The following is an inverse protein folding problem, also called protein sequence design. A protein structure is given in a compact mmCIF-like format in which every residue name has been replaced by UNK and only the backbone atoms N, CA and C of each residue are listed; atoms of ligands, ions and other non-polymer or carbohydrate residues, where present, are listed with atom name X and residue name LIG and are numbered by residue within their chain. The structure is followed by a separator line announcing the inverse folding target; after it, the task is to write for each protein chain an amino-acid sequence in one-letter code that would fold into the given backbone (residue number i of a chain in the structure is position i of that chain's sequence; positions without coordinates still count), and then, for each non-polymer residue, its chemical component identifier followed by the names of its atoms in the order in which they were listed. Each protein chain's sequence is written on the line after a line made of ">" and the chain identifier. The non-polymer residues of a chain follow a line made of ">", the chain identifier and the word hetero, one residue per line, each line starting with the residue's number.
data_IF_603357908442
#
_entry.id   IF_603357908442
#
_cell.length_a   1.000
_cell.length_b   1.000
_cell.length_c   1.000
_cell.angle_alpha   90.00
_cell.angle_beta   90.00
_cell.angle_gamma   90.00
#
_symmetry.space_group_name_H-M   'P 1'
#
loop_
_entity.id
_entity.type
_entity.pdbx_description
1 polymer ?
#
# COMPACT_ATOMS: atom_id res chain seq x y z
N UNK A 1 11.24 -48.22 15.17
CA UNK A 1 10.59 -47.90 14.37
C UNK A 1 9.64 -46.26 14.79
N UNK A 2 10.44 -45.66 15.06
CA UNK A 2 9.84 -44.16 15.62
C UNK A 2 9.16 -43.68 14.15
N UNK A 3 7.78 -43.37 14.04
CA UNK A 3 7.18 -42.67 13.32
C UNK A 3 7.46 -41.23 13.53
N UNK A 4 8.19 -40.75 12.89
CA UNK A 4 8.21 -39.05 12.87
C UNK A 4 6.59 -38.63 12.62
N UNK A 5 6.07 -38.30 13.62
CA UNK A 5 4.92 -37.19 13.19
C UNK A 5 5.25 -36.06 12.69
N UNK A 6 5.05 -35.83 11.82
CA UNK A 6 5.44 -33.98 10.76
C UNK A 6 4.78 -33.68 11.14
N UNK A 7 4.53 -33.33 12.26
CA UNK A 7 4.00 -31.66 12.39
C UNK A 7 4.61 -30.93 11.48
N UNK A 8 3.76 -30.97 10.43
CA UNK A 8 3.55 -29.68 9.64
C UNK A 8 2.58 -28.71 10.28
N UNK A 9 3.23 -27.89 11.60
CA UNK A 9 2.30 -27.14 11.90
C UNK A 9 2.30 -25.88 10.60
N UNK A 10 0.67 -25.80 10.15
CA UNK A 10 0.95 -24.60 9.06
C UNK A 10 1.30 -23.18 9.31
N UNK A 11 2.47 -23.09 8.84
CA UNK A 11 3.47 -22.15 9.12
C UNK A 11 2.37 -20.86 9.64
N UNK A 12 2.66 -20.05 10.65
CA UNK A 12 1.64 -19.14 10.84
C UNK A 12 1.98 -18.02 10.55
N UNK A 13 1.77 -17.43 9.89
CA UNK A 13 1.63 -15.90 9.07
C UNK A 13 2.34 -15.42 10.46
N UNK A 14 3.15 -14.69 10.37
CA UNK A 14 3.98 -13.91 11.01
C UNK A 14 3.37 -12.97 11.74
N UNK A 15 3.12 -12.37 12.98
CA UNK A 15 1.91 -11.32 13.20
C UNK A 15 2.55 -10.28 12.51
N UNK A 16 3.69 -9.43 12.38
CA UNK A 16 3.89 -8.19 11.87
C UNK A 16 3.57 -8.29 10.56
N UNK A 17 3.78 -9.59 9.94
CA UNK A 17 3.20 -9.25 8.63
C UNK A 17 1.57 -9.29 8.46
N UNK A 18 1.26 -10.05 9.07
CA UNK A 18 -0.38 -10.21 8.94
C UNK A 18 -1.23 -8.81 9.49
N UNK A 19 -0.01 -7.99 10.30
CA UNK A 19 -0.60 -6.63 10.78
C UNK A 19 -0.10 -5.39 9.75
N UNK A 20 0.83 -5.48 9.25
CA UNK A 20 1.16 -4.68 7.92
C UNK A 20 0.30 -5.14 6.77
N UNK A 21 -0.41 -6.26 6.12
CA UNK A 21 -1.27 -6.53 5.09
C UNK A 21 -1.95 -6.05 5.61
N UNK A 22 -2.80 -5.93 7.12
CA UNK A 22 -4.31 -4.99 7.54
C UNK A 22 -3.73 -3.48 7.23
N UNK A 23 -2.91 -3.00 7.49
CA UNK A 23 -2.41 -1.67 7.13
C UNK A 23 -2.36 -1.54 5.20
N UNK A 24 -2.02 -2.37 4.85
CA UNK A 24 -1.91 -2.41 3.35
C UNK A 24 -3.45 -2.13 2.86
N UNK A 25 -3.98 -3.20 3.33
CA UNK A 25 -5.68 -3.33 3.25
C UNK A 25 -6.40 -1.66 3.14
N UNK A 26 -6.48 -1.30 4.65
CA UNK A 26 -6.74 0.18 4.67
C UNK A 26 -6.46 0.53 3.97
N UNK A 27 -4.98 0.74 3.48
CA UNK A 27 -4.23 1.57 2.72
C UNK A 27 -4.72 1.53 1.24
N UNK A 28 -5.45 0.68 0.87
CA UNK A 28 -5.63 0.20 -0.44
C UNK A 28 -6.98 1.53 -0.66
N UNK A 29 -8.20 0.32 0.33
CA UNK A 29 -9.38 1.44 0.60
C UNK A 29 -9.45 3.19 0.86
N UNK A 30 -8.43 3.23 1.70
CA UNK A 30 -8.37 4.63 1.78
C UNK A 30 -7.89 5.41 0.35
N UNK A 31 -6.93 4.96 -0.61
CA UNK A 31 -6.58 5.26 -1.73
C UNK A 31 -7.64 5.55 -3.03
N UNK A 32 -8.22 4.51 -2.57
CA UNK A 32 -9.78 4.26 -3.80
C UNK A 32 -10.36 5.31 -3.14
N UNK A 33 -10.90 5.21 -2.23
CA UNK A 33 -11.63 6.78 -1.62
C UNK A 33 -11.42 7.60 -2.03
N UNK A 34 -10.21 8.22 -1.79
CA UNK A 34 -9.01 9.37 -2.05
C UNK A 34 -9.28 9.20 -3.58
N UNK A 35 -8.85 8.74 -4.67
CA UNK A 35 -9.00 8.35 -5.89
C UNK A 35 -10.67 9.08 -6.73
N UNK A 36 -11.69 8.26 -5.72
CA UNK A 36 -13.09 8.38 -6.43
C UNK A 36 -13.18 9.78 -5.73
N UNK A 37 -13.24 10.44 -4.40
CA UNK A 37 -13.58 11.46 -3.99
C UNK A 37 -12.64 12.72 -5.15
N UNK A 38 -11.82 12.77 -4.99
CA UNK A 38 -11.18 13.76 -6.09
C UNK A 38 -11.83 13.58 -7.82
N UNK A 39 -11.84 12.18 -8.22
CA UNK A 39 -12.93 12.25 -9.50
C UNK A 39 -13.98 12.44 -9.68
N UNK A 40 -15.11 12.58 -8.05
CA UNK A 40 -16.40 13.12 -8.13
C UNK A 40 -16.18 14.50 -8.05
N UNK A 41 -15.36 15.36 -7.63
CA UNK A 41 -14.89 16.57 -7.63
C UNK A 41 -14.58 17.11 -8.73
N UNK A 42 -13.63 16.45 -9.74
CA UNK A 42 -13.71 17.14 -11.20
C UNK A 42 -15.02 16.94 -11.69
N UNK A 43 -15.92 16.02 -11.57
CA UNK A 43 -16.91 15.78 -12.52
C UNK A 43 -18.21 16.99 -12.36
N UNK A 44 -18.15 17.18 -10.63
CA UNK A 44 -18.98 18.50 -10.38
C UNK A 44 -18.18 19.73 -11.03
N UNK A 45 -17.04 20.03 -11.21
CA UNK A 45 -16.37 21.00 -11.74
C UNK A 45 -15.88 21.19 -12.98
N UNK A 46 -17.12 20.29 -14.12
CA UNK A 46 -17.11 20.22 -15.57
C UNK A 46 -17.66 21.73 -15.82
N UNK A 47 -16.29 22.60 -16.13
CA UNK A 47 -16.63 24.06 -17.21
C UNK A 47 -16.06 24.92 -16.29
N UNK A 48 -15.24 25.17 -14.83
CA UNK A 48 -13.87 25.41 -14.17
C UNK A 48 -12.70 25.40 -14.75
N UNK A 49 -11.60 26.83 -14.75
CA UNK A 49 -10.74 26.46 -14.94
C UNK A 49 -9.82 25.76 -13.74
N UNK A 50 -9.66 24.88 -13.75
CA UNK A 50 -9.15 23.92 -12.33
C UNK A 50 -7.53 24.65 -12.74
N UNK A 51 -6.75 24.84 -12.34
CA UNK A 51 -5.03 25.16 -11.92
C UNK A 51 -4.82 23.70 -12.06
N UNK A 52 -3.55 23.66 -12.90
CA UNK A 52 -2.56 21.79 -13.04
C UNK A 52 -3.67 20.81 -12.95
N UNK A 53 -4.96 20.76 -13.79
CA UNK A 53 -6.21 19.85 -13.98
C UNK A 53 -5.36 18.47 -14.50
N UNK A 54 -4.24 18.39 -15.33
CA UNK A 54 -3.52 17.53 -15.90
C UNK A 54 -2.46 16.62 -14.76
N UNK A 55 -2.16 17.26 -13.53
CA UNK A 55 -1.61 17.41 -12.13
C UNK A 55 -2.28 15.86 -11.17
N UNK A 56 -3.98 16.82 -11.45
CA UNK A 56 -5.04 16.19 -10.19
C UNK A 56 -5.26 15.37 -11.25
N UNK A 57 -5.75 15.10 -12.30
CA UNK A 57 -5.88 13.61 -13.14
C UNK A 57 -4.87 12.96 -12.69
N UNK A 58 -3.74 13.20 -12.67
CA UNK A 58 -2.69 12.22 -12.61
C UNK A 58 -2.24 11.66 -10.86
N UNK A 59 -2.74 12.41 -10.24
CA UNK A 59 -2.88 12.27 -8.96
C UNK A 59 -4.39 10.95 -8.61
N UNK A 60 -5.44 10.75 -9.25
CA UNK A 60 -6.25 10.46 -9.32
C UNK A 60 -5.99 8.68 -9.51
N UNK A 61 -5.29 9.05 -10.96
CA UNK A 61 -5.10 7.90 -11.15
C UNK A 61 -3.83 6.65 -11.05
N UNK A 62 -2.90 8.01 -9.84
CA UNK A 62 -1.96 6.92 -9.34
C UNK A 62 -2.73 6.60 -7.73
N UNK A 63 -3.93 7.17 -7.19
CA UNK A 63 -4.44 6.61 -6.21
C UNK A 63 -4.91 5.20 -6.62
N UNK A 64 -5.81 5.27 -7.97
CA UNK A 64 -6.02 4.39 -8.28
C UNK A 64 -5.54 2.80 -8.66
N UNK A 65 -4.57 3.54 -9.02
CA UNK A 65 -3.25 2.26 -9.31
C UNK A 65 -2.57 2.05 -8.18
N UNK A 66 -2.31 2.46 -7.40
CA UNK A 66 -1.71 1.97 -5.93
C UNK A 66 -2.79 1.20 -5.14
N UNK A 67 -3.81 1.45 -5.37
CA UNK A 67 -5.06 0.25 -4.63
C UNK A 67 -5.68 -0.60 -4.82
N UNK A 68 -5.09 -0.90 -6.24
CA UNK A 68 -5.06 -1.75 -7.38
C UNK A 68 -3.69 -2.61 -6.78
N UNK A 69 -2.65 -1.87 -7.05
CA UNK A 69 -1.52 -2.48 -6.77
C UNK A 69 -1.54 -3.07 -5.01
N UNK A 70 -2.02 -2.54 -4.12
CA UNK A 70 -2.06 -2.76 -2.98
C UNK A 70 -2.97 -4.26 -2.71
N UNK A 71 -4.16 -3.99 -3.72
CA UNK A 71 -5.35 -5.16 -3.00
C UNK A 71 -4.92 -6.51 -4.03
N UNK A 72 -4.04 -6.23 -5.34
CA UNK A 72 -3.89 -7.32 -5.92
C UNK A 72 -2.79 -7.96 -4.80
N UNK A 73 -1.56 -7.28 -4.72
CA UNK A 73 -0.63 -7.74 -3.30
C UNK A 73 -1.14 -8.26 -2.07
N UNK A 74 -2.13 -7.67 -1.61
CA UNK A 74 -2.91 -8.35 -0.32
C UNK A 74 -4.14 -9.45 -0.42
N UNK A 75 -4.47 -9.79 -1.63
CA UNK A 75 -5.19 -10.77 -2.03
C UNK A 75 -3.84 -12.04 -2.20
N UNK A 76 -2.61 -11.89 -2.79
CA UNK A 76 -1.29 -12.56 -3.31
C UNK A 76 -0.48 -12.99 -2.41
N UNK A 77 -0.75 -12.17 -1.33
CA UNK A 77 0.56 -12.69 0.13
C UNK A 77 0.11 -14.06 0.92
N UNK A 78 -0.96 -14.29 0.71
CA UNK A 78 -1.40 -15.63 1.23
C UNK A 78 -0.98 -16.67 -0.08
N UNK A 79 -0.08 -16.58 -1.21
CA UNK A 79 0.56 -17.48 -1.88
C UNK A 79 2.06 -17.77 -1.49
N UNK A 80 2.47 -16.31 -0.62
CA UNK A 80 3.90 -16.27 -0.36
C UNK A 80 4.76 -16.26 -1.52
N UNK A 81 4.35 -15.48 -2.40
CA UNK A 81 5.18 -15.02 -3.43
C UNK A 81 6.18 -14.04 -3.21
N UNK A 82 7.33 -13.76 -3.28
CA UNK A 82 8.49 -13.09 -3.30
C UNK A 82 7.98 -11.51 -3.94
N UNK A 83 7.33 -11.95 -5.18
CA UNK A 83 7.41 -10.57 -6.31
C UNK A 83 6.14 -9.62 -5.09
N UNK A 84 5.36 -10.32 -4.34
CA UNK A 84 3.89 -9.81 -3.85
C UNK A 84 5.17 -8.47 -2.35
N UNK A 85 6.54 -9.18 -2.19
CA UNK A 85 6.90 -8.48 -1.25
C UNK A 85 7.73 -7.06 -2.00
N UNK A 86 8.18 -7.27 -2.66
CA UNK A 86 8.92 -6.54 -4.25
C UNK A 86 7.56 -5.43 -4.16
N UNK A 87 6.75 -5.44 -4.33
CA UNK A 87 5.59 -5.00 -4.95
C UNK A 87 5.04 -3.58 -4.26
N UNK A 88 4.95 -4.51 -2.89
CA UNK A 88 4.40 -3.75 -1.74
C UNK A 88 5.08 -2.52 -1.39
N UNK A 89 6.89 -3.30 -1.18
CA UNK A 89 7.65 -1.77 -1.10
C UNK A 89 8.03 -1.18 -2.28
N UNK A 90 7.76 -1.70 -3.27
CA UNK A 90 7.99 -0.22 -4.37
C UNK A 90 6.48 0.51 -4.59
N UNK A 91 5.77 -0.18 -4.17
CA UNK A 91 4.14 0.92 -4.08
C UNK A 91 4.64 2.15 -2.45
N UNK A 92 4.76 1.07 -1.65
CA UNK A 92 4.61 2.01 -0.19
C UNK A 92 5.96 3.11 -0.70
N UNK A 93 7.28 2.83 -1.49
CA UNK A 93 8.15 4.01 -1.22
C UNK A 93 7.57 5.03 -2.15
N UNK A 94 6.76 4.46 -3.54
CA UNK A 94 5.82 5.98 -4.47
C UNK A 94 4.90 5.97 -3.54
N UNK A 95 3.97 5.43 -2.77
CA UNK A 95 3.19 6.78 -1.97
C UNK A 95 3.72 7.26 -0.32
N UNK A 96 4.91 7.20 -0.17
CA UNK A 96 6.06 7.88 0.65
C UNK A 96 6.40 9.09 -0.01
N UNK A 97 6.80 8.77 -1.46
CA UNK A 97 7.47 9.94 -2.06
C UNK A 97 6.17 10.99 -2.40
N UNK A 98 5.16 10.55 -2.96
CA UNK A 98 4.22 11.51 -3.54
C UNK A 98 3.88 12.39 -2.11
N UNK A 99 3.56 11.55 -1.14
CA UNK A 99 3.03 11.83 0.33
C UNK A 99 4.63 13.18 0.65
N UNK A 100 5.56 12.79 0.48
CA UNK A 100 6.67 13.76 0.57
C UNK A 100 6.20 15.04 -0.23
N UNK A 101 5.85 15.19 -1.75
CA UNK A 101 6.09 16.04 -2.57
C UNK A 101 4.70 16.87 -2.40
N UNK A 102 4.14 16.34 -1.74
CA UNK A 102 2.64 17.19 -1.67
C UNK A 102 2.88 17.95 0.04
N UNK A 103 3.14 17.07 0.82
CA UNK A 103 3.95 17.99 2.26
C UNK A 103 4.99 19.60 1.85
N UNK A 104 5.91 19.38 1.02
CA UNK A 104 6.53 19.89 0.22
C UNK A 104 5.57 21.60 0.01
N UNK A 105 5.17 21.11 -1.03
CA UNK A 105 3.79 22.13 -1.80
C UNK A 105 3.10 22.55 -1.47
N UNK A 106 2.41 21.83 0.11
CA UNK A 106 1.18 22.20 0.33
C UNK A 106 1.05 22.80 2.39
N UNK A 107 2.20 21.80 2.14
CA UNK A 107 2.82 22.46 3.87
C UNK A 107 1.71 21.81 4.97
N UNK A 108 1.17 20.88 4.06
CA UNK A 108 -0.37 20.22 5.23
C UNK A 108 0.51 19.54 6.50
N UNK A 109 0.65 19.56 7.70
CA UNK A 109 0.89 18.76 9.00
C UNK A 109 0.51 17.00 8.35
N UNK A 110 -0.91 17.35 8.22
CA UNK A 110 -1.81 15.82 8.18
C UNK A 110 -1.79 14.92 7.18
N UNK A 111 -0.43 15.09 6.39
CA UNK A 111 0.62 14.31 5.65
C UNK A 111 1.49 13.32 6.47
N UNK A 112 1.76 13.81 7.36
CA UNK A 112 2.86 13.31 8.23
C UNK A 112 2.11 12.12 8.34
N UNK A 113 1.32 12.11 9.18
CA UNK A 113 -0.06 10.46 9.26
C UNK A 113 0.48 9.44 7.94
N UNK A 114 -0.13 10.50 6.86
CA UNK A 114 -0.06 9.72 5.58
C UNK A 114 1.63 8.84 5.51
N UNK A 115 1.98 9.06 5.78
CA UNK A 115 4.07 8.65 5.92
C UNK A 115 4.17 7.65 7.15
N UNK A 116 3.10 8.14 7.99
CA UNK A 116 3.97 7.10 9.03
C UNK A 116 3.11 5.60 8.47
N UNK A 117 2.24 5.19 8.28
CA UNK A 117 1.61 3.73 7.99
C UNK A 117 2.56 3.38 6.80
N UNK A 118 2.54 3.76 5.65
CA UNK A 118 3.57 3.46 4.42
C UNK A 118 5.32 2.80 5.30
N UNK A 119 5.62 3.87 5.87
CA UNK A 119 6.89 3.74 6.64
C UNK A 119 6.53 2.37 7.72
N UNK A 120 5.92 2.20 8.32
CA UNK A 120 6.07 1.20 9.09
C UNK A 120 5.55 0.15 8.55
N UNK A 121 4.61 -0.41 7.62
CA UNK A 121 4.54 -1.46 6.35
C UNK A 121 5.83 -1.81 5.59
N UNK A 122 6.92 -1.05 4.98
CA UNK A 122 7.95 -0.92 4.62
C UNK A 122 9.18 -1.42 5.57
N UNK A 123 9.03 -0.71 6.61
CA UNK A 123 9.69 -1.14 8.12
C UNK A 123 9.89 -2.88 8.06
N UNK A 124 8.50 -3.11 8.20
CA UNK A 124 7.60 -4.85 8.63
C UNK A 124 8.26 -5.50 7.18
N UNK A 125 7.91 -4.60 6.15
CA UNK A 125 8.69 -5.57 4.86
C UNK A 125 9.56 -6.56 5.06
N UNK A 126 11.12 -5.10 4.99
CA UNK A 126 12.27 -5.47 5.27
C UNK A 126 12.65 -6.47 6.43
N UNK A 127 11.96 -6.46 7.08
CA UNK A 127 12.19 -7.40 8.19
C UNK A 127 12.10 -9.13 7.60
N UNK A 128 13.30 -9.79 8.38
CA UNK A 128 14.18 -11.15 8.66
C UNK A 128 12.54 -11.53 8.43
N UNK A 129 11.41 -11.57 9.02
CA UNK A 129 9.93 -12.64 9.13
C UNK A 129 9.70 -12.37 8.05
N UNK A 130 9.61 -10.88 7.22
CA UNK A 130 8.72 -11.03 6.18
C UNK A 130 9.31 -11.15 4.77
N UNK A 131 10.82 -11.33 5.23
CA UNK A 131 12.06 -12.23 3.76
C UNK A 131 11.59 -13.49 3.88
N UNK A 132 11.28 -14.07 5.23
CA UNK A 132 11.35 -15.79 5.00
C UNK A 132 10.36 -15.92 4.25
N UNK A 133 8.70 -15.45 5.03
CA UNK A 133 7.27 -15.43 4.65
C UNK A 133 7.30 -16.29 2.96
N UNK A 134 7.90 -14.34 2.39
CA UNK A 134 7.56 -14.18 0.73
C UNK A 134 8.34 -14.97 0.47
N UNK A 135 9.69 -16.05 0.73
CA UNK A 135 10.86 -16.88 0.33
C UNK A 135 9.93 -18.05 -1.13
N UNK A 136 8.72 -18.24 -0.74
CA UNK A 136 8.39 -18.81 -2.01
C UNK A 136 7.85 -18.32 -3.47
#
# INVERSE_FOLDING_TARGET
>A
MTTQVSDQVPERMPRGVKGALVGVWFQGVANFFAGAVISNALDITQGQDVPHLGLVRLSVYASFFAAGALFVSGVFARKRFSWVRVTLLVVECWVMLFALIGFLVLGAPTVILSLAIPALIAKTMLGVPAREWFHR
#
